data_IF_563739033825
#
_entry.id   IF_563739033825
#
_cell.length_a   1.000
_cell.length_b   1.000
_cell.length_c   1.000
_cell.angle_alpha   90.00
_cell.angle_beta   90.00
_cell.angle_gamma   90.00
#
_symmetry.space_group_name_H-M   'P 1'
#
loop_
_entity.id
_entity.type
_entity.pdbx_description
1 polymer ?
#
# COMPACT_ATOMS: atom_id res chain seq x y z
N UNK A 1 13.78 16.05 -10.00
CA UNK A 1 12.25 15.71 -9.20
C UNK A 1 12.31 15.81 -7.97
N UNK A 2 11.93 16.60 -6.83
CA UNK A 2 11.96 16.79 -5.63
C UNK A 2 10.81 16.43 -4.95
N UNK A 3 11.05 14.94 -4.79
CA UNK A 3 9.98 14.01 -4.25
C UNK A 3 9.33 14.60 -2.57
N UNK A 4 10.18 15.25 -1.81
CA UNK A 4 9.83 16.03 -0.74
C UNK A 4 8.18 17.16 -0.90
N UNK A 5 8.31 17.72 -1.91
CA UNK A 5 6.80 18.39 -1.90
C UNK A 5 5.98 17.73 -2.88
N UNK A 6 5.66 16.65 -2.66
CA UNK A 6 4.81 15.64 -3.12
C UNK A 6 3.63 15.39 -2.20
N UNK A 7 2.16 16.52 -2.86
CA UNK A 7 0.79 16.04 -1.85
C UNK A 7 0.01 14.65 -2.15
N UNK A 8 0.27 14.25 -2.94
CA UNK A 8 -0.18 12.82 -3.69
C UNK A 8 0.69 12.34 -4.71
N UNK A 9 0.73 10.88 -3.77
CA UNK A 9 1.32 9.56 -4.38
C UNK A 9 0.29 8.46 -4.71
N UNK A 10 0.43 7.95 -5.90
CA UNK A 10 -0.19 6.54 -6.51
C UNK A 10 0.47 5.45 -6.45
N UNK A 11 1.13 4.77 -6.09
CA UNK A 11 1.68 3.74 -6.45
C UNK A 11 1.09 2.42 -7.02
N UNK A 12 0.84 2.12 -8.20
CA UNK A 12 0.48 1.02 -9.01
C UNK A 12 1.39 0.18 -9.24
N UNK A 13 1.43 -0.63 -8.88
CA UNK A 13 2.60 -2.02 -9.86
C UNK A 13 1.20 -2.75 -10.65
N UNK A 14 1.89 -3.35 -12.14
CA UNK A 14 1.32 -4.05 -12.73
C UNK A 14 2.12 -5.16 -13.20
N UNK A 15 2.12 -6.28 -11.82
CA UNK A 15 2.86 -7.22 -11.71
C UNK A 15 2.47 -8.31 -12.85
N UNK A 16 3.77 -8.44 -13.71
CA UNK A 16 3.80 -9.67 -14.55
C UNK A 16 3.34 -11.03 -13.88
N UNK A 17 1.88 -11.87 -13.72
CA UNK A 17 1.51 -12.54 -13.25
C UNK A 17 2.64 -14.24 -13.29
N UNK A 18 2.94 -13.97 -14.63
CA UNK A 18 3.61 -15.01 -15.15
C UNK A 18 5.43 -15.26 -14.35
N UNK A 19 6.06 -14.40 -14.08
CA UNK A 19 7.33 -13.90 -13.45
C UNK A 19 7.07 -14.16 -11.98
N UNK A 20 7.57 -15.70 -11.52
CA UNK A 20 7.61 -15.77 -10.04
C UNK A 20 8.94 -14.77 -8.90
N UNK A 21 8.64 -13.78 -9.53
CA UNK A 21 10.20 -13.13 -8.45
C UNK A 21 9.47 -12.14 -7.51
N UNK A 22 8.91 -12.82 -6.37
CA UNK A 22 8.11 -12.01 -5.30
C UNK A 22 9.06 -10.97 -4.72
N UNK A 23 10.07 -11.72 -4.51
CA UNK A 23 10.98 -11.00 -3.67
C UNK A 23 12.06 -9.47 -4.07
N UNK A 24 12.21 -9.40 -5.76
CA UNK A 24 12.06 -7.95 -6.28
C UNK A 24 10.75 -7.14 -6.07
N UNK A 25 9.99 -8.10 -5.98
CA UNK A 25 8.61 -6.61 -5.79
C UNK A 25 8.40 -6.27 -4.56
N UNK A 26 8.53 -6.58 -3.71
CA UNK A 26 8.92 -5.94 -2.27
C UNK A 26 10.13 -4.98 -2.17
N UNK A 27 10.97 -5.68 -2.78
CA UNK A 27 12.04 -3.97 -2.21
C UNK A 27 11.75 -3.06 -3.19
N UNK A 28 11.23 -3.08 -4.21
CA UNK A 28 10.83 -2.36 -5.78
C UNK A 28 9.66 -1.40 -4.65
N UNK A 29 9.07 -1.79 -4.13
CA UNK A 29 7.64 -1.36 -3.94
C UNK A 29 8.04 -0.42 -2.01
N UNK A 30 8.88 -1.25 -1.19
CA UNK A 30 9.46 -0.01 -0.31
C UNK A 30 10.52 0.61 -0.76
N UNK A 31 11.49 1.15 -1.99
CA UNK A 31 11.93 2.03 -2.44
C UNK A 31 11.11 2.85 -2.86
N UNK A 32 9.85 2.74 -3.75
CA UNK A 32 9.20 3.98 -3.80
C UNK A 32 8.01 4.56 -2.77
N UNK A 33 8.02 3.91 -1.26
CA UNK A 33 7.25 4.05 -0.55
C UNK A 33 8.27 5.06 0.83
N UNK A 34 9.52 4.64 0.36
CA UNK A 34 10.33 6.00 0.84
C UNK A 34 10.95 7.08 0.29
N UNK A 35 10.56 6.43 -0.65
CA UNK A 35 10.81 8.02 -2.00
C UNK A 35 9.43 9.26 -1.69
N UNK A 36 8.41 8.56 -1.58
CA UNK A 36 7.01 9.28 -1.33
C UNK A 36 6.96 9.36 0.37
N UNK A 37 7.61 9.14 1.23
CA UNK A 37 7.23 9.12 2.65
C UNK A 37 7.00 10.33 3.20
N UNK A 38 6.99 11.47 2.48
CA UNK A 38 6.67 12.71 2.75
C UNK A 38 4.68 13.18 2.23
N UNK A 39 4.43 12.08 1.18
CA UNK A 39 2.86 12.76 0.52
C UNK A 39 2.01 12.89 1.64
N UNK A 40 1.12 13.80 1.20
CA UNK A 40 -0.19 13.71 2.35
C UNK A 40 -1.16 12.83 1.94
N UNK A 41 -1.38 12.38 0.95
CA UNK A 41 -2.10 11.49 0.21
C UNK A 41 -1.48 10.35 -0.30
N UNK A 42 -1.93 9.00 0.01
CA UNK A 42 -1.10 7.75 -0.63
C UNK A 42 -2.21 6.74 -1.13
N UNK A 43 -2.06 6.42 -2.33
CA UNK A 43 -2.72 5.30 -2.77
C UNK A 43 -2.01 4.05 -2.83
N UNK A 44 -2.07 2.84 -2.61
CA UNK A 44 -1.04 1.58 -2.88
C UNK A 44 -2.14 0.71 -3.60
N UNK A 45 -2.04 -0.11 -4.16
CA UNK A 45 -3.06 -1.06 -4.87
C UNK A 45 -2.63 -2.51 -4.40
N UNK A 46 -3.81 -2.95 -4.47
CA UNK A 46 -3.62 -4.42 -4.02
C UNK A 46 -2.57 -4.96 -4.18
N UNK A 47 -2.10 -5.29 -5.32
CA UNK A 47 -0.27 -5.72 -5.84
C UNK A 47 0.38 -5.24 -5.05
N UNK A 48 0.92 -4.09 -4.91
CA UNK A 48 1.51 -3.47 -4.24
C UNK A 48 1.64 -4.32 -2.41
N UNK A 49 0.71 -4.29 -1.69
CA UNK A 49 0.16 -4.99 -1.08
C UNK A 49 0.59 -6.86 -0.37
N UNK A 50 0.13 -7.21 -1.64
CA UNK A 50 0.68 -8.84 -1.75
C UNK A 50 1.99 -8.40 -1.52
N UNK A 51 2.91 -8.01 -2.29
CA UNK A 51 4.59 -7.50 -2.37
C UNK A 51 5.07 -7.61 -1.07
N UNK A 52 4.41 -6.54 0.28
CA UNK A 52 4.62 -6.26 1.43
C UNK A 52 4.07 -7.54 2.48
N UNK A 53 3.18 -8.62 1.90
CA UNK A 53 2.24 -9.05 3.10
C UNK A 53 4.11 -10.37 3.23
N UNK A 54 4.91 -10.00 3.89
CA UNK A 54 6.23 -10.46 4.23
C UNK A 54 6.55 -10.19 5.37
N UNK A 55 7.25 -11.26 6.50
CA UNK A 55 7.60 -10.84 7.90
C UNK A 55 8.89 -9.96 7.90
N UNK A 56 9.52 -9.36 6.93
CA UNK A 56 10.58 -9.60 6.99
C UNK A 56 10.97 -8.00 6.00
N UNK A 57 9.86 -6.55 6.66
CA UNK A 57 10.28 -4.86 6.45
C UNK A 57 10.34 -3.99 6.97
N UNK A 58 10.81 -2.97 6.96
CA UNK A 58 10.18 -1.77 7.66
C UNK A 58 9.97 -0.60 6.60
N UNK A 59 8.36 -0.39 7.30
CA UNK A 59 8.51 1.12 6.64
C UNK A 59 8.80 2.09 6.65
N UNK A 60 8.98 3.23 6.06
CA UNK A 60 9.24 4.73 6.36
C UNK A 60 8.56 5.25 7.14
N UNK A 61 8.60 6.31 8.01
CA UNK A 61 7.62 7.38 8.81
C UNK A 61 7.39 8.28 7.66
N UNK A 62 5.67 8.16 7.70
CA UNK A 62 5.03 8.95 6.93
C UNK A 62 4.55 10.37 7.66
N UNK A 63 5.19 11.42 7.90
CA UNK A 63 5.22 12.41 9.24
C UNK A 63 4.32 13.26 8.41
N UNK A 64 3.50 13.48 7.03
CA UNK A 64 2.73 13.60 6.57
C UNK A 64 1.48 13.37 6.10
N UNK A 65 1.20 12.05 6.68
CA UNK A 65 0.60 11.05 5.91
C UNK A 65 -1.21 11.45 6.37
N UNK A 66 -1.66 11.97 5.58
CA UNK A 66 -2.88 11.87 6.71
C UNK A 66 -4.47 11.41 5.87
N UNK A 67 -4.23 10.99 4.04
CA UNK A 67 -5.10 9.96 3.75
C UNK A 67 -4.39 8.82 3.39
N UNK A 68 -4.74 7.74 3.69
CA UNK A 68 -4.11 6.27 3.15
C UNK A 68 -5.33 5.87 2.55
N UNK A 69 -5.07 5.43 1.05
CA UNK A 69 -6.29 4.45 0.71
C UNK A 69 -5.23 3.06 -0.34
N UNK A 70 -5.91 2.09 0.72
CA UNK A 70 -5.40 0.50 -0.39
C UNK A 70 -6.53 0.10 -1.36
N UNK A 71 -5.73 -0.53 -2.35
CA UNK A 71 -7.22 -1.36 -3.34
C UNK A 71 -6.71 -2.70 -2.90
N UNK A 72 -7.73 -3.36 -3.28
CA UNK A 72 -7.86 -4.64 -3.12
C UNK A 72 -7.33 -5.60 -3.78
N UNK A 73 -6.84 -6.63 -3.06
CA UNK A 73 -6.41 -7.88 -3.26
C UNK A 73 -7.19 -9.22 -2.93
N UNK A 74 -7.46 -9.80 -3.74
CA UNK A 74 -7.83 -11.36 -2.76
C UNK A 74 -7.30 -12.32 -2.20
N UNK A 75 -5.92 -11.92 -2.29
CA UNK A 75 -4.52 -13.01 -1.92
C UNK A 75 -3.85 -12.08 -0.60
N UNK A 76 -4.42 -10.89 -0.51
CA UNK A 76 -4.31 -9.90 1.04
C UNK A 76 -4.47 -9.82 2.19
N UNK A 77 -3.33 -10.41 2.92
CA UNK A 77 -3.78 -10.71 5.06
C UNK A 77 -3.71 -9.09 5.07
N UNK A 78 -4.67 -8.10 4.59
CA UNK A 78 -4.58 -6.85 4.90
C UNK A 78 -4.10 -6.25 6.58
N UNK A 79 -5.06 -7.13 7.65
CA UNK A 79 -4.55 -6.78 8.88
C UNK A 79 -3.07 -6.52 9.19
N UNK A 80 -2.16 -7.19 8.72
CA UNK A 80 -0.85 -7.29 9.06
C UNK A 80 -0.13 -5.38 8.36
N UNK A 81 -0.26 -5.69 7.08
CA UNK A 81 0.23 -4.77 6.61
C UNK A 81 -0.35 -3.90 6.91
N UNK A 82 -1.18 -3.47 7.20
CA UNK A 82 -2.07 -1.83 7.82
C UNK A 82 -1.57 -1.74 9.04
N UNK A 83 -1.65 -2.80 9.60
CA UNK A 83 -0.99 -2.23 11.44
C UNK A 83 0.59 -1.51 10.90
N UNK A 84 1.54 -2.38 10.32
CA UNK A 84 2.45 -1.44 10.55
C UNK A 84 2.00 -0.36 9.73
N UNK A 85 1.42 0.11 8.45
CA UNK A 85 1.27 1.31 8.25
C UNK A 85 0.54 2.60 9.22
N UNK A 86 -0.44 1.96 10.30
CA UNK A 86 -0.74 3.13 10.77
C UNK A 86 -0.02 3.21 11.87
N UNK A 87 1.55 2.16 12.40
CA UNK A 87 2.11 2.57 13.33
C UNK A 87 3.18 3.60 12.51
N UNK A 88 3.24 3.61 11.02
CA UNK A 88 4.16 4.64 10.86
C UNK A 88 3.56 5.56 10.34
N UNK A 89 2.33 6.01 10.61
CA UNK A 89 1.53 7.17 10.00
C UNK A 89 1.00 7.82 11.04
N UNK A 90 1.99 8.53 12.17
CA UNK A 90 1.28 9.22 12.94
C UNK A 90 0.06 10.25 13.09
N UNK A 91 -0.21 10.86 11.90
CA UNK A 91 -0.82 11.98 11.45
C UNK A 91 -1.95 11.77 10.37
N UNK A 92 -2.05 10.05 10.29
CA UNK A 92 -3.10 9.73 9.72
C UNK A 92 -4.66 9.75 10.09
N UNK A 93 -5.46 10.94 8.89
CA UNK A 93 -6.62 11.27 9.45
C UNK A 93 -8.04 10.31 8.92
N UNK A 94 -7.36 10.05 7.70
CA UNK A 94 -8.88 9.37 6.70
C UNK A 94 -7.38 7.92 6.08
N UNK A 95 -8.47 6.77 6.62
CA UNK A 95 -8.29 5.53 6.09
C UNK A 95 -9.27 5.27 4.86
N UNK A 96 -8.86 4.95 3.89
CA UNK A 96 -9.69 4.06 2.99
C UNK A 96 -9.44 2.85 2.05
N UNK A 97 -10.70 2.39 1.62
CA UNK A 97 -10.65 0.95 1.30
C UNK A 97 -11.29 1.12 -0.32
N UNK A 98 -10.10 0.73 -1.55
CA UNK A 98 -10.76 1.37 -2.22
C UNK A 98 -11.07 -0.08 -3.53
N UNK A 99 -12.82 -0.01 -2.92
CA UNK A 99 -13.22 -1.22 -3.57
C UNK A 99 -12.71 -1.69 -5.05
N UNK A 100 -12.78 -2.37 -5.48
CA UNK A 100 -12.88 -2.64 -6.96
C UNK A 100 -14.01 -2.63 -8.02
N UNK A 101 -14.28 -1.79 -8.55
CA UNK A 101 -15.60 -1.28 -9.16
C UNK A 101 -15.80 -2.42 -10.22
N UNK A 102 -16.66 -3.17 -9.30
CA UNK A 102 -16.86 -4.73 -10.07
C UNK A 102 -16.92 -6.08 -9.37
N UNK A 103 -16.63 -6.29 -7.95
CA UNK A 103 -16.92 -7.05 -7.37
C UNK A 103 -17.76 -6.77 -6.43
N UNK A 104 -18.74 -7.42 -6.08
CA UNK A 104 -20.19 -7.18 -5.50
C UNK A 104 -19.92 -7.33 -4.01
N UNK A 105 -20.33 -6.09 -2.67
CA UNK A 105 -20.24 -6.13 -1.29
C UNK A 105 -19.99 -7.87 -1.10
N UNK A 106 -21.08 -9.11 -1.15
CA UNK A 106 -21.54 -10.49 -0.97
C UNK A 106 -19.91 -10.72 -0.61
N UNK A 107 -18.79 -10.95 -1.60
CA UNK A 107 -17.59 -11.34 -0.94
C UNK A 107 -16.89 -10.87 0.51
N UNK A 108 -17.37 -9.76 0.79
CA UNK A 108 -16.84 -9.19 1.77
C UNK A 108 -17.25 -9.49 3.68
N UNK A 109 -18.25 -10.84 3.36
CA UNK A 109 -18.85 -11.71 4.59
C UNK A 109 -18.47 -13.14 4.47
N UNK A 110 -17.38 -13.76 3.78
CA UNK A 110 -17.48 -15.30 3.77
C UNK A 110 -16.34 -15.50 4.15
N UNK A 111 -15.33 -14.60 5.03
CA UNK A 111 -14.21 -15.14 5.96
C UNK A 111 -14.00 -14.66 7.50
#
# INVERSE_FOLDING_TARGET
MNLNSLEEARIEVLLDMDNPVWSASCSAVLGLLYGVSNAKHLFICGKCLEGLDTDEYTLPTFCNLRRLEFGWSKYLIWRHVLCQFLDSAPMLEDLNFSEVRGLLLLDLFQY
#
